data_IF_941604571940
#
_entry.id   IF_941604571940
#
_cell.length_a   1.000
_cell.length_b   1.000
_cell.length_c   1.000
_cell.angle_alpha   90.00
_cell.angle_beta   90.00
_cell.angle_gamma   90.00
#
_symmetry.space_group_name_H-M   'P 1'
#
loop_
_entity.id
_entity.type
_entity.pdbx_description
1 polymer ?
#
# COMPACT_ATOMS: atom_id res chain seq x y z
N UNK A 1 28.05 -96.78 20.82
CA UNK A 1 27.07 -95.11 21.24
C UNK A 1 27.43 -94.13 20.53
N UNK A 2 26.54 -93.86 19.97
CA UNK A 2 26.46 -93.02 18.44
C UNK A 2 26.86 -91.53 18.86
N UNK A 3 28.00 -91.23 17.49
CA UNK A 3 27.91 -89.58 17.39
C UNK A 3 26.19 -88.85 17.12
N UNK A 4 26.53 -88.23 17.01
CA UNK A 4 25.58 -86.89 16.26
C UNK A 4 26.27 -85.67 16.29
N UNK A 5 26.27 -85.68 15.02
CA UNK A 5 26.76 -84.14 14.49
C UNK A 5 26.24 -83.12 14.96
N UNK A 6 27.01 -82.16 14.72
CA UNK A 6 26.79 -80.29 14.94
C UNK A 6 25.47 -79.84 13.96
N UNK A 7 25.30 -78.87 14.56
CA UNK A 7 24.47 -77.59 13.78
C UNK A 7 25.35 -76.11 13.68
N UNK A 8 25.64 -75.77 12.54
CA UNK A 8 26.07 -74.99 12.12
C UNK A 8 25.26 -73.31 12.48
N UNK A 9 26.16 -72.65 12.91
CA UNK A 9 25.60 -70.85 12.80
C UNK A 9 26.61 -69.67 12.77
N UNK A 10 26.70 -69.32 11.65
CA UNK A 10 27.73 -68.16 10.98
C UNK A 10 28.09 -67.15 11.47
N UNK A 11 29.32 -66.68 11.31
CA UNK A 11 30.15 -65.50 11.66
C UNK A 11 29.45 -64.38 11.12
N UNK A 12 29.38 -62.88 11.96
CA UNK A 12 29.68 -61.56 12.22
C UNK A 12 29.00 -60.80 10.92
N UNK A 13 28.43 -59.92 10.91
CA UNK A 13 29.28 -58.66 10.66
C UNK A 13 28.89 -56.88 12.21
N UNK A 14 30.11 -57.05 12.46
CA UNK A 14 30.58 -55.22 12.82
C UNK A 14 29.79 -54.65 12.35
N UNK A 15 29.64 -53.07 12.67
CA UNK A 15 29.22 -51.70 12.00
C UNK A 15 27.80 -51.25 12.04
N UNK A 16 27.60 -50.27 12.86
CA UNK A 16 26.89 -49.18 12.72
C UNK A 16 27.19 -47.98 13.64
N UNK A 17 28.20 -47.09 13.05
CA UNK A 17 28.37 -45.76 14.17
C UNK A 17 26.96 -44.98 14.17
N UNK A 18 26.89 -44.17 15.24
CA UNK A 18 26.02 -43.57 15.18
C UNK A 18 25.79 -42.61 14.03
N UNK A 19 24.99 -42.11 13.00
CA UNK A 19 24.75 -41.08 12.17
C UNK A 19 25.39 -39.62 12.64
N UNK A 20 25.94 -39.40 11.82
CA UNK A 20 26.10 -37.86 11.64
C UNK A 20 24.83 -37.34 11.50
N UNK A 21 24.82 -36.38 12.59
CA UNK A 21 23.74 -35.29 11.64
C UNK A 21 24.45 -34.42 10.76
N UNK A 22 23.97 -34.64 9.72
CA UNK A 22 23.95 -33.79 8.28
C UNK A 22 24.09 -31.89 9.40
N UNK A 23 24.97 -31.23 8.64
CA UNK A 23 25.13 -29.89 8.98
C UNK A 23 24.01 -29.58 8.78
N UNK A 24 23.22 -28.71 9.76
CA UNK A 24 21.46 -27.86 9.51
C UNK A 24 22.39 -27.04 8.15
N UNK A 25 21.33 -27.61 6.78
CA UNK A 25 21.16 -26.45 6.37
C UNK A 25 20.16 -25.17 6.94
N UNK A 26 20.85 -24.26 6.14
CA UNK A 26 20.32 -22.75 6.36
C UNK A 26 18.76 -22.66 6.03
N UNK A 27 17.89 -22.53 6.97
CA UNK A 27 16.45 -22.59 6.52
C UNK A 27 16.44 -21.37 5.31
N UNK A 28 16.31 -22.56 4.27
CA UNK A 28 16.21 -22.17 2.48
C UNK A 28 14.67 -21.25 3.00
N UNK A 29 14.74 -19.87 2.77
CA UNK A 29 14.33 -18.76 2.55
C UNK A 29 12.90 -19.01 1.05
N UNK A 30 11.74 -19.09 1.36
CA UNK A 30 11.16 -19.10 -0.37
C UNK A 30 10.52 -17.73 -0.48
N UNK A 31 10.99 -17.45 -1.42
CA UNK A 31 10.60 -16.25 -2.27
C UNK A 31 9.80 -16.08 -3.11
N UNK A 32 8.50 -15.60 -2.97
CA UNK A 32 7.40 -15.01 -4.05
C UNK A 32 7.82 -13.61 -4.51
N UNK A 33 7.96 -13.90 -5.94
CA UNK A 33 8.40 -12.34 -6.86
C UNK A 33 7.13 -12.05 -8.03
N UNK A 34 7.30 -10.66 -7.48
CA UNK A 34 6.44 -9.59 -8.51
C UNK A 34 7.34 -9.35 -9.77
N UNK A 35 6.76 -9.18 -10.86
CA UNK A 35 7.64 -9.10 -12.41
C UNK A 35 8.21 -7.60 -12.01
N UNK A 36 7.72 -6.72 -11.10
CA UNK A 36 8.33 -5.50 -11.29
C UNK A 36 9.55 -6.24 -10.27
N UNK A 37 10.01 -6.26 -9.35
CA UNK A 37 10.60 -7.03 -8.27
C UNK A 37 11.80 -7.60 -8.60
N UNK A 38 11.18 -8.86 -9.69
CA UNK A 38 11.76 -9.35 -10.19
C UNK A 38 12.75 -8.76 -11.48
N UNK A 39 12.41 -7.97 -12.22
CA UNK A 39 13.14 -7.12 -13.23
C UNK A 39 14.05 -6.09 -12.56
N UNK A 40 13.92 -5.89 -11.35
CA UNK A 40 14.59 -4.64 -10.75
C UNK A 40 15.74 -4.66 -9.15
N UNK A 41 15.15 -5.72 -9.08
CA UNK A 41 16.28 -6.23 -7.65
C UNK A 41 17.57 -6.56 -7.83
N UNK A 42 18.47 -6.18 -7.22
CA UNK A 42 19.62 -6.88 -7.72
C UNK A 42 20.15 -7.57 -5.97
N UNK A 43 18.97 -7.91 -5.24
CA UNK A 43 19.91 -9.10 -3.91
C UNK A 43 18.41 -9.99 -4.51
N UNK A 44 18.02 -10.53 -4.98
CA UNK A 44 17.62 -11.95 -5.49
C UNK A 44 18.72 -12.80 -4.73
N UNK A 45 19.50 -12.86 -4.66
CA UNK A 45 20.34 -13.85 -4.83
C UNK A 45 20.72 -13.97 -3.08
N UNK A 46 20.87 -13.09 -2.29
CA UNK A 46 20.49 -12.84 -0.67
C UNK A 46 19.22 -12.86 -0.28
N UNK A 47 18.06 -12.47 -0.81
CA UNK A 47 16.84 -12.56 -0.41
C UNK A 47 16.19 -13.90 -0.27
N UNK A 48 16.39 -14.78 -0.77
CA UNK A 48 15.74 -15.89 -1.02
C UNK A 48 16.51 -17.46 -1.32
N UNK A 49 16.35 -18.73 -1.38
CA UNK A 49 16.94 -19.33 -1.73
C UNK A 49 16.27 -20.06 -2.75
N UNK A 50 14.84 -20.42 -2.58
CA UNK A 50 13.81 -20.93 -3.42
C UNK A 50 12.99 -19.80 -4.40
N UNK A 51 13.03 -19.49 -5.14
CA UNK A 51 12.77 -18.42 -5.79
C UNK A 51 11.25 -18.92 -6.41
N UNK A 52 9.63 -18.22 -6.38
CA UNK A 52 8.47 -18.71 -6.67
C UNK A 52 7.63 -17.42 -7.82
N UNK A 53 7.31 -17.83 -8.84
CA UNK A 53 6.06 -16.82 -9.34
C UNK A 53 5.17 -17.32 -10.21
N UNK A 54 3.90 -17.03 -10.49
CA UNK A 54 3.02 -17.40 -10.83
C UNK A 54 2.86 -17.60 -12.51
N UNK A 55 2.15 -18.29 -13.39
CA UNK A 55 2.31 -18.50 -14.71
C UNK A 55 1.96 -17.11 -15.57
N UNK A 56 1.07 -16.05 -14.86
CA UNK A 56 0.81 -14.99 -15.15
C UNK A 56 2.38 -13.58 -14.83
N UNK A 57 2.93 -13.68 -13.89
CA UNK A 57 4.14 -13.13 -14.26
C UNK A 57 5.29 -13.85 -14.88
N UNK A 58 5.29 -15.15 -14.84
CA UNK A 58 7.00 -15.55 -16.01
C UNK A 58 6.02 -15.26 -16.97
N UNK A 59 5.17 -15.34 -17.49
CA UNK A 59 4.67 -14.87 -18.98
C UNK A 59 5.12 -13.18 -19.45
N UNK A 60 4.60 -12.43 -17.97
CA UNK A 60 5.13 -10.82 -18.09
C UNK A 60 6.71 -10.56 -17.91
N UNK A 61 7.49 -11.52 -17.50
CA UNK A 61 9.17 -12.08 -17.18
C UNK A 61 9.42 -12.49 -18.63
N UNK A 62 9.03 -13.12 -19.76
CA UNK A 62 9.45 -13.41 -20.67
C UNK A 62 9.19 -12.41 -21.53
N UNK A 63 7.71 -11.35 -21.82
CA UNK A 63 8.08 -10.18 -22.52
C UNK A 63 8.64 -9.02 -22.19
N UNK A 64 9.49 -9.17 -20.91
CA UNK A 64 10.04 -8.10 -20.73
C UNK A 64 11.86 -8.58 -21.45
N UNK A 65 12.25 -10.17 -21.09
CA UNK A 65 13.15 -10.23 -21.57
C UNK A 65 13.20 -9.71 -23.50
N UNK A 66 12.05 -10.18 -23.98
CA UNK A 66 12.46 -9.27 -25.71
C UNK A 66 12.87 -7.72 -25.61
N UNK A 67 12.31 -7.34 -24.43
CA UNK A 67 12.19 -6.05 -25.06
C UNK A 67 14.05 -5.51 -23.76
N UNK A 68 14.31 -6.06 -23.12
CA UNK A 68 15.89 -6.05 -22.63
C UNK A 68 16.44 -6.98 -22.52
N UNK A 69 17.01 -7.76 -23.55
CA UNK A 69 17.74 -9.01 -23.19
C UNK A 69 19.21 -9.10 -22.60
N UNK A 70 19.88 -8.13 -22.77
CA UNK A 70 20.96 -8.12 -21.45
C UNK A 70 20.53 -8.18 -20.47
N UNK A 71 19.89 -7.72 -19.64
CA UNK A 71 19.20 -7.71 -18.17
C UNK A 71 18.87 -9.01 -17.97
N UNK A 72 17.88 -9.69 -19.25
CA UNK A 72 17.79 -11.17 -19.05
C UNK A 72 18.21 -12.48 -18.92
N UNK A 73 19.69 -11.68 -19.06
CA UNK A 73 20.61 -12.55 -19.40
C UNK A 73 21.46 -13.00 -17.98
N UNK A 74 21.76 -11.49 -17.13
CA UNK A 74 21.88 -11.78 -15.65
C UNK A 74 21.31 -12.24 -14.98
N UNK A 75 19.66 -12.34 -15.41
CA UNK A 75 18.92 -13.21 -14.47
C UNK A 75 18.68 -14.52 -14.55
N UNK A 76 19.24 -15.39 -15.57
CA UNK A 76 19.11 -16.66 -16.07
C UNK A 76 19.99 -17.28 -14.88
N UNK A 77 20.67 -16.96 -13.86
CA UNK A 77 21.51 -17.48 -13.24
C UNK A 77 20.42 -18.02 -12.17
N UNK A 78 18.90 -17.54 -11.99
CA UNK A 78 18.16 -17.56 -11.10
C UNK A 78 16.86 -18.30 -11.30
N UNK A 79 17.05 -19.62 -10.57
CA UNK A 79 15.95 -20.77 -10.98
C UNK A 79 14.84 -20.31 -10.36
N UNK A 80 14.07 -19.77 -10.71
CA UNK A 80 13.05 -19.52 -10.91
C UNK A 80 11.52 -20.83 -11.31
N UNK A 81 10.89 -21.22 -9.75
CA UNK A 81 9.60 -22.08 -10.24
C UNK A 81 8.36 -21.60 -10.01
N UNK A 82 7.72 -22.05 -11.29
CA UNK A 82 6.65 -21.85 -11.80
C UNK A 82 5.51 -22.41 -10.74
N UNK A 83 4.66 -22.07 -9.93
CA UNK A 83 3.65 -22.18 -9.22
C UNK A 83 2.60 -21.60 -9.20
N UNK A 84 1.42 -22.04 -9.50
CA UNK A 84 0.16 -21.33 -9.63
C UNK A 84 -0.75 -21.71 -8.18
N UNK A 85 -1.30 -20.37 -7.60
CA UNK A 85 -2.14 -20.60 -6.43
C UNK A 85 -3.64 -21.25 -6.37
N UNK A 86 -3.93 -21.79 -5.23
CA UNK A 86 -5.25 -22.59 -5.33
C UNK A 86 -6.55 -21.72 -5.43
N UNK A 87 -7.45 -21.85 -5.87
CA UNK A 87 -8.94 -20.78 -6.07
C UNK A 87 -8.88 -20.19 -4.46
N UNK A 88 -9.20 -21.34 -3.33
CA UNK A 88 -9.47 -20.81 -2.21
C UNK A 88 -8.99 -19.55 -1.75
N UNK A 89 -7.57 -19.21 -2.36
CA UNK A 89 -6.76 -18.57 -1.25
C UNK A 89 -6.76 -17.39 -1.90
N UNK A 90 -7.00 -17.18 -3.46
CA UNK A 90 -7.36 -16.69 -4.37
C UNK A 90 -8.39 -15.82 -3.84
N UNK A 91 -9.45 -16.20 -3.38
CA UNK A 91 -11.15 -15.81 -2.65
C UNK A 91 -10.46 -14.96 -1.60
N UNK A 92 -9.48 -15.82 -0.70
CA UNK A 92 -9.82 -15.29 0.73
C UNK A 92 -8.65 -13.89 0.27
N UNK A 93 -7.52 -13.85 -0.47
CA UNK A 93 -7.02 -12.34 -0.62
C UNK A 93 -8.19 -11.34 -1.22
N UNK A 94 -8.62 -11.89 -2.29
CA UNK A 94 -9.80 -10.85 -2.80
C UNK A 94 -10.68 -10.19 -1.71
N UNK A 95 -11.51 -11.10 -0.46
CA UNK A 95 -11.90 -10.58 -0.01
C UNK A 95 -11.69 -9.96 1.25
N UNK A 96 -10.18 -10.15 1.54
CA UNK A 96 -9.47 -9.73 2.39
C UNK A 96 -8.93 -7.65 2.03
N UNK A 97 -8.74 -8.08 0.06
CA UNK A 97 -8.04 -6.46 -0.28
C UNK A 97 -9.65 -5.60 -0.51
N UNK A 98 -10.53 -6.36 -0.15
CA UNK A 98 -11.72 -5.64 -0.19
C UNK A 98 -11.89 -4.73 0.99
N UNK A 99 -11.78 -5.77 2.21
CA UNK A 99 -12.19 -4.92 3.16
C UNK A 99 -10.66 -3.86 3.65
N UNK A 100 -9.66 -4.22 2.89
CA UNK A 100 -8.44 -3.10 2.67
C UNK A 100 -8.55 -1.44 1.80
N UNK A 101 -9.62 -2.03 0.77
CA UNK A 101 -10.02 -1.00 0.01
C UNK A 101 -9.24 -0.76 -1.21
N UNK A 102 -7.80 -1.98 -1.12
CA UNK A 102 -6.67 -1.94 -2.15
C UNK A 102 -7.08 -2.67 -3.07
N UNK A 103 -8.33 -3.31 -3.36
CA UNK A 103 -8.90 -4.21 -4.66
C UNK A 103 -8.67 -3.46 -5.53
N UNK A 104 -9.34 -2.62 -6.23
CA UNK A 104 -9.43 -1.88 -7.52
C UNK A 104 -8.02 -1.16 -8.33
N UNK A 105 -6.76 -1.50 -7.38
CA UNK A 105 -6.07 -1.04 -7.41
C UNK A 105 -4.67 -2.24 -7.89
N UNK A 106 -5.04 -3.48 -7.36
CA UNK A 106 -4.84 -4.76 -7.84
C UNK A 106 -4.92 -5.44 -9.17
N UNK A 107 -4.28 -6.28 -10.09
CA UNK A 107 -4.39 -7.12 -11.13
C UNK A 107 -4.42 -8.09 -10.46
N UNK A 108 -4.87 -9.08 -11.61
CA UNK A 108 -5.03 -10.47 -11.68
C UNK A 108 -4.08 -11.35 -11.34
N UNK A 109 -2.83 -10.58 -11.41
CA UNK A 109 -1.57 -11.43 -10.95
C UNK A 109 -0.53 -11.10 -9.78
N UNK A 110 -1.37 -9.41 -9.33
CA UNK A 110 -1.14 -9.41 -8.03
C UNK A 110 -1.69 -10.33 -7.08
N UNK A 111 -3.13 -10.32 -6.99
CA UNK A 111 -3.86 -10.81 -6.54
C UNK A 111 -2.80 -12.61 -6.46
N UNK A 112 -2.66 -13.11 -7.54
CA UNK A 112 -2.39 -14.51 -7.59
C UNK A 112 -1.01 -14.57 -7.01
N UNK A 113 -0.01 -13.60 -6.74
CA UNK A 113 1.47 -13.20 -5.98
C UNK A 113 1.18 -13.36 -4.46
N UNK A 114 0.22 -12.66 -4.18
CA UNK A 114 -0.82 -12.76 -2.78
C UNK A 114 -1.03 -13.82 -2.18
N UNK A 115 -1.55 -14.89 -3.03
CA UNK A 115 -2.41 -15.76 -2.47
C UNK A 115 -1.24 -16.90 -3.14
N UNK A 116 -0.15 -16.60 -3.80
CA UNK A 116 0.66 -18.41 -3.66
C UNK A 116 1.66 -17.89 -2.40
N UNK A 117 1.53 -16.88 -2.26
CA UNK A 117 2.38 -16.15 -0.98
C UNK A 117 1.91 -16.87 0.83
N UNK A 118 0.07 -16.62 0.59
CA UNK A 118 -0.63 -17.11 1.61
C UNK A 118 -0.17 -18.99 1.67
N UNK A 119 -0.60 -19.49 0.17
CA UNK A 119 -0.17 -20.64 -0.07
C UNK A 119 0.84 -21.71 0.83
N UNK A 120 1.97 -20.80 0.73
CA UNK A 120 3.38 -20.87 0.96
C UNK A 120 3.73 -21.15 2.54
N UNK A 121 2.70 -19.69 3.27
CA UNK A 121 3.22 -19.67 4.31
C UNK A 121 2.36 -20.72 5.24
N UNK A 122 1.15 -21.18 4.97
CA UNK A 122 0.48 -22.21 4.93
C UNK A 122 0.98 -23.58 5.12
N UNK A 123 1.86 -23.78 3.96
CA UNK A 123 2.43 -25.14 4.06
C UNK A 123 3.69 -25.16 4.93
N UNK A 124 4.24 -24.30 5.38
CA UNK A 124 5.48 -23.66 6.52
C UNK A 124 5.18 -23.95 7.88
N UNK A 125 4.07 -24.08 8.00
CA UNK A 125 3.46 -24.45 8.97
C UNK A 125 3.39 -23.33 10.83
N UNK A 126 3.92 -22.09 9.96
CA UNK A 126 3.86 -20.68 10.92
C UNK A 126 2.69 -19.97 10.66
N UNK A 127 1.63 -20.26 11.43
CA UNK A 127 0.41 -19.18 10.78
C UNK A 127 0.06 -18.49 11.85
N UNK A 128 0.91 -18.29 13.00
CA UNK A 128 0.78 -17.52 13.91
C UNK A 128 0.82 -16.17 14.12
N UNK A 129 1.15 -15.07 13.02
CA UNK A 129 0.84 -14.06 12.10
C UNK A 129 -0.26 -13.79 11.19
N UNK A 130 -0.73 -14.98 10.68
CA UNK A 130 -1.52 -14.96 9.61
C UNK A 130 -2.98 -13.91 10.25
N UNK A 131 -3.28 -13.28 9.53
CA UNK A 131 -4.91 -12.76 10.25
C UNK A 131 -5.75 -12.56 9.09
N UNK A 132 -7.31 -12.91 9.64
CA UNK A 132 -8.51 -13.02 8.18
C UNK A 132 -8.69 -12.00 8.16
N UNK A 133 -8.67 -10.85 8.98
CA UNK A 133 -9.19 -9.64 8.91
C UNK A 133 -8.46 -8.50 9.30
N UNK A 134 -8.32 -7.15 8.68
CA UNK A 134 -7.37 -6.46 9.04
C UNK A 134 -7.89 -5.26 10.21
N UNK A 135 -7.04 -5.34 11.46
CA UNK A 135 -7.01 -4.84 12.60
C UNK A 135 -7.65 -3.40 12.47
N UNK A 136 -8.33 -3.21 13.20
CA UNK A 136 -9.10 -2.07 14.02
C UNK A 136 -7.97 -0.86 13.95
N UNK A 137 -8.51 0.45 13.31
CA UNK A 137 -7.83 1.57 13.50
C UNK A 137 -7.52 2.74 14.76
N UNK A 138 -6.08 2.62 14.85
CA UNK A 138 -5.86 3.47 15.96
C UNK A 138 -5.81 4.83 16.02
N UNK A 139 -6.19 5.48 16.43
CA UNK A 139 -5.63 6.99 16.51
C UNK A 139 -4.53 7.80 17.65
N UNK A 140 -3.34 7.38 16.52
CA UNK A 140 -2.24 8.34 17.84
C UNK A 140 -2.39 9.54 17.16
N UNK A 141 -2.68 10.59 18.04
CA UNK A 141 -2.92 11.78 18.46
C UNK A 141 -1.07 11.86 18.98
N UNK A 142 -0.88 12.30 18.40
CA UNK A 142 0.87 13.05 17.84
C UNK A 142 0.80 13.86 19.00
N UNK A 143 0.67 13.70 20.46
CA UNK A 143 0.74 14.48 21.34
C UNK A 143 2.30 14.25 22.07
N UNK A 144 2.80 16.07 21.75
CA UNK A 144 3.93 16.06 22.01
C UNK A 144 3.79 16.32 23.95
N UNK A 145 4.56 15.59 24.38
CA UNK A 145 4.95 15.68 25.21
C UNK A 145 5.20 17.13 25.74
N UNK A 146 4.54 17.80 26.64
CA UNK A 146 4.73 19.13 26.91
C UNK A 146 5.96 19.00 27.74
N UNK A 147 7.31 19.83 27.55
CA UNK A 147 8.49 19.76 28.23
C UNK A 147 7.67 20.96 29.05
N UNK A 148 7.45 20.77 30.17
CA UNK A 148 7.33 21.56 31.40
C UNK A 148 8.78 22.09 31.39
N UNK A 149 8.92 23.81 31.46
CA UNK A 149 9.85 24.21 31.84
C UNK A 149 9.13 25.52 32.98
N UNK A 150 9.44 25.33 34.14
CA UNK A 150 8.82 26.08 35.22
C UNK A 150 9.24 27.71 35.09
N UNK A 151 8.99 28.85 35.34
CA UNK A 151 9.09 30.18 35.84
C UNK A 151 10.25 30.95 35.25
N UNK A 152 9.42 32.17 34.33
CA UNK A 152 9.89 33.32 34.51
C UNK A 152 11.42 34.06 34.39
N UNK A 153 11.46 34.56 33.36
CA UNK A 153 12.17 35.97 33.02
C UNK A 153 12.42 36.52 31.24
N UNK A 154 12.18 37.52 31.10
CA UNK A 154 12.09 38.38 29.63
C UNK A 154 13.85 38.08 29.38
N UNK A 155 13.46 37.75 27.91
CA UNK A 155 14.88 38.02 27.27
C UNK A 155 15.31 39.44 26.85
N UNK A 156 16.70 39.20 27.21
CA UNK A 156 17.76 40.47 25.91
C UNK A 156 17.35 40.17 24.59
N UNK A 157 17.64 40.81 23.64
CA UNK A 157 17.55 40.51 21.99
C UNK A 157 19.60 40.29 21.56
N UNK A 158 19.35 39.38 20.83
CA UNK A 158 20.52 39.69 20.14
C UNK A 158 21.79 38.50 20.58
N UNK A 159 22.04 37.77 19.16
CA UNK A 159 22.84 36.58 19.52
C UNK A 159 22.62 35.68 18.51
N UNK A 160 23.23 34.99 17.21
CA UNK A 160 23.15 34.27 16.47
C UNK A 160 23.98 32.77 17.25
N UNK A 161 23.14 31.92 17.45
CA UNK A 161 24.22 30.68 17.77
C UNK A 161 23.20 29.48 17.04
N UNK A 162 24.17 29.16 16.32
CA UNK A 162 24.61 27.98 15.16
C UNK A 162 23.63 26.73 16.04
N UNK A 163 22.63 26.23 15.84
CA UNK A 163 21.92 24.69 16.03
C UNK A 163 22.96 24.20 15.11
N UNK A 164 23.90 23.26 16.00
CA UNK A 164 24.41 21.78 15.72
C UNK A 164 23.43 20.65 15.72
N UNK A 165 22.68 20.62 14.30
CA UNK A 165 21.95 19.84 14.20
C UNK A 165 22.35 17.77 14.34
N UNK A 166 21.94 17.46 15.71
CA UNK A 166 22.72 16.32 15.85
C UNK A 166 21.92 15.25 15.07
N UNK A 167 22.93 14.73 14.05
CA UNK A 167 22.79 13.77 13.17
C UNK A 167 22.29 12.62 13.63
N UNK A 168 20.94 12.48 14.04
CA UNK A 168 20.38 10.74 13.89
C UNK A 168 20.70 10.37 12.55
N UNK A 169 21.13 9.20 12.86
CA UNK A 169 21.93 8.28 12.03
C UNK A 169 20.74 7.45 11.04
N UNK A 170 21.44 8.17 9.44
CA UNK A 170 20.86 8.24 8.53
C UNK A 170 20.73 7.05 7.82
N UNK A 171 19.43 6.00 8.24
CA UNK A 171 19.04 4.90 7.37
C UNK A 171 18.42 6.08 6.42
N UNK A 172 18.70 5.93 5.52
CA UNK A 172 18.45 6.53 3.88
C UNK A 172 16.83 6.24 3.25
N UNK A 173 16.77 5.59 4.26
CA UNK A 173 15.27 5.32 3.67
C UNK A 173 14.19 4.98 4.72
N UNK A 174 12.87 5.43 4.18
CA UNK A 174 11.56 6.21 5.34
C UNK A 174 10.93 7.40 4.93
N UNK A 175 9.85 7.64 5.65
CA UNK A 175 9.18 8.76 5.12
C UNK A 175 9.57 10.13 5.05
N UNK A 176 10.27 10.68 5.37
CA UNK A 176 11.27 11.65 5.79
C UNK A 176 12.34 12.09 4.54
N UNK A 177 13.12 11.00 4.01
CA UNK A 177 14.06 10.85 3.34
C UNK A 177 13.64 11.85 1.76
N UNK A 178 14.96 12.31 1.43
CA UNK A 178 14.83 12.86 -0.05
C UNK A 178 14.33 11.67 -0.85
N UNK A 179 13.65 11.90 -1.90
CA UNK A 179 13.49 10.91 -3.24
C UNK A 179 14.69 10.64 -3.92
N UNK A 180 15.43 9.76 -4.52
CA UNK A 180 16.29 9.56 -5.53
C UNK A 180 15.47 8.46 -6.17
N UNK A 181 16.02 7.91 -7.54
CA UNK A 181 15.64 6.95 -8.52
C UNK A 181 15.92 5.77 -7.69
N UNK A 182 16.93 5.70 -7.11
CA UNK A 182 17.37 4.52 -6.09
C UNK A 182 16.09 4.41 -5.20
N UNK A 183 15.69 5.41 -4.49
CA UNK A 183 14.63 4.74 -3.41
C UNK A 183 13.02 5.17 -4.04
N UNK A 184 12.37 5.97 -5.09
CA UNK A 184 11.14 5.85 -5.25
C UNK A 184 10.74 4.46 -5.07
N UNK A 185 11.25 3.28 -4.52
CA UNK A 185 10.55 2.05 -4.38
C UNK A 185 10.22 1.46 -2.66
N UNK A 186 10.77 2.55 -2.27
CA UNK A 186 11.01 2.12 -0.69
C UNK A 186 10.44 3.50 0.01
N UNK A 187 10.55 4.52 -0.52
CA UNK A 187 10.15 5.95 0.12
C UNK A 187 8.83 5.73 0.94
N UNK A 188 8.03 5.05 0.63
CA UNK A 188 6.69 4.48 1.54
C UNK A 188 6.55 3.47 2.33
N UNK A 189 8.10 3.06 2.26
CA UNK A 189 8.21 1.91 3.33
C UNK A 189 9.44 1.72 4.31
N UNK A 190 9.22 1.95 6.01
CA UNK A 190 10.26 2.24 6.72
C UNK A 190 10.77 0.42 6.63
N UNK A 191 11.87 0.49 6.55
CA UNK A 191 12.45 -1.04 6.23
C UNK A 191 12.92 -1.15 7.87
N UNK A 192 13.48 -2.69 7.92
CA UNK A 192 14.04 -3.02 9.06
C UNK A 192 15.29 -4.90 8.41
N UNK A 193 16.36 -4.90 9.32
CA UNK A 193 17.12 -5.69 9.13
C UNK A 193 16.16 -7.25 8.77
N UNK A 194 16.43 -8.26 7.59
CA UNK A 194 15.88 -9.20 8.14
C UNK A 194 15.78 -10.04 9.04
N UNK A 195 14.50 -10.75 9.91
CA UNK A 195 14.61 -11.26 10.48
C UNK A 195 15.02 -12.97 9.96
N UNK A 196 16.03 -14.01 11.28
CA UNK A 196 16.29 -14.99 10.53
C UNK A 196 15.15 -16.10 10.38
N UNK A 197 14.11 -15.39 11.51
CA UNK A 197 13.25 -17.35 11.19
C UNK A 197 11.96 -16.49 10.74
N UNK A 198 11.94 -16.32 8.91
CA UNK A 198 10.54 -16.07 7.97
C UNK A 198 11.32 -16.79 7.00
N UNK A 199 10.79 -18.07 6.82
CA UNK A 199 10.48 -19.21 6.11
C UNK A 199 10.04 -18.61 4.56
N UNK A 200 8.63 -17.82 4.21
CA UNK A 200 8.36 -17.66 3.08
C UNK A 200 8.32 -15.54 3.31
N UNK A 201 8.16 -15.18 2.36
CA UNK A 201 8.57 -14.08 2.21
C UNK A 201 8.40 -13.04 0.61
N UNK A 202 7.43 -12.35 0.56
CA UNK A 202 7.01 -11.99 -0.92
C UNK A 202 8.19 -10.66 -1.42
N UNK A 203 8.51 -10.35 -2.38
CA UNK A 203 9.21 -9.50 -2.81
C UNK A 203 7.94 -8.77 -3.96
N UNK A 204 7.76 -7.17 -3.94
CA UNK A 204 7.13 -6.92 -4.37
C UNK A 204 7.70 -5.05 -4.57
N UNK A 205 7.29 -4.48 -5.96
CA UNK A 205 7.24 -3.16 -5.87
C UNK A 205 6.37 -1.82 -5.89
N UNK A 206 5.23 -2.62 -5.42
CA UNK A 206 3.49 -2.07 -5.82
C UNK A 206 3.38 -1.63 -4.10
N UNK A 207 2.82 -0.51 -3.72
CA UNK A 207 2.33 -0.57 -2.90
C UNK A 207 0.82 -1.00 -2.53
N UNK A 208 0.47 -0.98 -3.04
CA UNK A 208 -1.40 -2.32 -3.54
C UNK A 208 -0.86 -3.11 -2.66
N UNK A 209 0.03 -4.19 -3.19
CA UNK A 209 -0.04 -5.29 -2.73
C UNK A 209 1.61 -5.09 -1.54
N UNK A 210 2.04 -4.27 -0.87
CA UNK A 210 2.74 -4.26 -0.03
C UNK A 210 1.63 -4.33 1.17
N UNK A 211 0.94 -2.98 1.18
CA UNK A 211 -0.29 -2.54 2.27
C UNK A 211 -1.05 -4.06 2.50
N UNK A 212 -1.48 -5.07 1.84
CA UNK A 212 -2.47 -6.08 1.62
C UNK A 212 -1.21 -7.57 2.19
N UNK A 213 0.08 -7.48 1.80
CA UNK A 213 0.37 -8.48 2.89
C UNK A 213 0.59 -8.24 3.36
N UNK A 214 1.18 -6.78 4.43
CA UNK A 214 1.49 -6.46 5.78
C UNK A 214 0.49 -6.82 6.47
N UNK A 215 -1.17 -6.27 5.92
CA UNK A 215 -2.56 -6.80 6.69
C UNK A 215 -2.85 -7.74 6.90
N UNK A 216 -2.42 -8.71 5.99
CA UNK A 216 -2.52 -10.19 6.24
C UNK A 216 -1.99 -10.81 7.17
N UNK A 217 -0.13 -10.12 7.63
CA UNK A 217 0.33 -10.70 8.41
C UNK A 217 1.87 -11.46 7.54
N UNK A 218 1.43 -11.41 6.23
CA UNK A 218 3.00 -12.01 5.53
C UNK A 218 3.61 -11.09 5.05
N UNK A 219 4.96 -11.68 5.54
CA UNK A 219 6.25 -11.02 5.67
C UNK A 219 6.33 -10.58 4.72
N UNK A 220 7.12 -9.37 3.97
CA UNK A 220 7.31 -8.59 2.58
C UNK A 220 8.52 -8.10 2.80
N UNK A 221 9.73 -8.46 1.47
CA UNK A 221 10.72 -7.63 1.32
C UNK A 221 11.03 -7.30 0.00
N UNK A 222 11.50 -5.71 0.33
CA UNK A 222 11.88 -4.61 -0.47
C UNK A 222 13.11 -4.88 -1.81
N UNK A 223 13.06 -4.37 -2.63
CA UNK A 223 14.18 -5.05 -3.75
C UNK A 223 15.37 -4.74 -3.83
N UNK A 224 15.79 -3.97 -2.19
CA UNK A 224 17.03 -3.65 -1.07
C UNK A 224 17.51 -4.77 -0.73
N UNK A 225 16.34 -6.06 -0.01
CA UNK A 225 16.33 -7.18 0.80
C UNK A 225 16.10 -6.85 2.28
N UNK A 226 15.66 -5.58 2.49
CA UNK A 226 15.56 -5.30 3.79
C UNK A 226 14.09 -5.84 4.06
N UNK A 227 13.69 -6.59 5.73
CA UNK A 227 12.17 -6.57 5.76
C UNK A 227 11.41 -5.41 5.66
N UNK A 228 9.93 -5.35 4.95
CA UNK A 228 9.35 -4.01 5.21
C UNK A 228 8.69 -4.09 7.03
N UNK A 229 8.58 -3.35 7.15
CA UNK A 229 8.57 -3.24 9.10
C UNK A 229 7.16 -2.07 9.07
N UNK A 230 6.97 -1.23 8.37
CA UNK A 230 5.72 -0.55 8.54
C UNK A 230 5.10 0.53 7.02
N UNK A 231 4.39 0.54 6.35
CA UNK A 231 3.65 0.83 5.28
C UNK A 231 3.28 2.40 5.62
N UNK A 232 3.07 2.96 4.42
CA UNK A 232 2.27 4.15 4.63
C UNK A 232 1.23 4.26 3.40
N UNK A 233 0.07 4.37 3.61
CA UNK A 233 -1.11 4.03 2.68
C UNK A 233 -1.94 5.77 3.14
N UNK A 234 -3.02 6.40 2.26
CA UNK A 234 -3.40 7.04 2.42
C UNK A 234 -5.05 6.72 2.59
N UNK A 235 -5.64 7.32 3.83
CA UNK A 235 -7.12 7.06 3.92
C UNK A 235 -7.78 9.15 3.65
N UNK A 236 -9.05 8.43 4.22
CA UNK A 236 -9.82 9.63 4.85
C UNK A 236 -10.27 9.94 6.01
N UNK A 237 -10.07 10.78 6.69
CA UNK A 237 -10.18 11.37 8.05
C UNK A 237 -11.58 12.39 8.20
N UNK A 238 -13.21 11.97 8.51
CA UNK A 238 -13.63 13.00 8.68
C UNK A 238 -13.27 13.55 10.34
N UNK A 239 -13.37 15.53 9.83
CA UNK A 239 -12.94 15.98 10.69
C UNK A 239 -14.31 16.39 11.81
N UNK A 240 -15.48 15.90 11.66
CA UNK A 240 -16.88 16.09 12.19
C UNK A 240 -16.60 15.37 13.09
N UNK A 241 -16.93 13.73 12.24
CA UNK A 241 -17.64 12.12 13.80
C UNK A 241 -16.01 11.78 13.88
N UNK A 242 -15.03 12.15 13.22
CA UNK A 242 -13.10 11.49 13.61
C UNK A 242 -13.63 9.71 12.90
N UNK A 243 -14.34 9.42 12.24
CA UNK A 243 -14.28 8.47 11.69
C UNK A 243 -13.37 8.39 10.17
N UNK A 244 -12.73 7.26 10.07
CA UNK A 244 -11.33 7.21 9.37
C UNK A 244 -11.69 6.25 7.97
N UNK A 245 -11.49 6.60 6.46
CA UNK A 245 -12.61 5.43 5.49
C UNK A 245 -10.87 5.18 4.38
N UNK A 246 -10.70 3.77 4.37
CA UNK A 246 -9.96 4.20 3.52
C UNK A 246 -9.56 4.64 2.04
N UNK A 247 -11.39 4.44 1.41
CA UNK A 247 -11.22 5.52 0.07
C UNK A 247 -11.15 6.40 0.43
N UNK A 248 -10.15 7.17 -0.70
CA UNK A 248 -9.47 8.62 -1.25
C UNK A 248 -10.47 9.48 -2.28
N UNK A 249 -11.32 8.60 -2.61
CA UNK A 249 -12.16 9.19 -3.84
C UNK A 249 -13.32 9.91 -3.15
N UNK A 250 -14.15 9.84 -1.99
CA UNK A 250 -15.24 9.76 -1.38
C UNK A 250 -15.05 11.65 -0.70
N UNK A 251 -16.17 12.15 -1.40
CA UNK A 251 -15.50 13.78 -0.43
C UNK A 251 -16.60 14.03 0.39
N UNK A 252 -17.91 13.15 1.03
CA UNK A 252 -18.75 13.08 1.99
C UNK A 252 -18.21 12.22 2.75
N UNK A 253 -18.59 12.29 3.94
CA UNK A 253 -18.44 11.42 5.60
C UNK A 253 -19.47 10.26 4.91
N UNK A 254 -19.57 8.66 5.31
CA UNK A 254 -20.10 7.74 5.28
C UNK A 254 -20.81 7.93 6.39
N UNK A 255 -20.53 8.42 7.52
CA UNK A 255 -21.17 8.18 9.22
C UNK A 255 -21.89 9.49 9.33
N UNK A 256 -21.40 10.36 8.59
CA UNK A 256 -22.19 11.69 8.91
C UNK A 256 -22.59 12.82 7.93
N UNK A 257 -22.48 12.46 6.72
CA UNK A 257 -22.61 13.19 5.16
C UNK A 257 -22.06 14.53 5.08
N UNK A 258 -21.26 14.96 5.76
CA UNK A 258 -20.62 15.87 5.74
C UNK A 258 -19.20 16.19 4.95
N UNK A 259 -19.30 17.12 3.87
CA UNK A 259 -18.09 17.08 3.72
C UNK A 259 -16.78 18.02 4.28
N UNK A 260 -16.56 17.52 5.28
CA UNK A 260 -15.37 17.46 6.06
C UNK A 260 -14.26 16.61 6.36
N UNK A 261 -13.92 15.96 5.22
CA UNK A 261 -12.84 14.76 5.40
C UNK A 261 -11.71 15.37 4.43
N UNK A 262 -10.72 14.65 5.24
CA UNK A 262 -8.93 15.42 4.94
C UNK A 262 -8.54 14.32 4.69
N UNK A 263 -7.43 14.26 3.65
CA UNK A 263 -6.43 13.04 3.40
C UNK A 263 -5.71 13.40 4.33
N UNK A 264 -5.32 11.80 5.09
CA UNK A 264 -4.46 11.68 6.10
C UNK A 264 -3.69 10.49 5.71
N UNK A 265 -2.45 10.29 6.14
CA UNK A 265 -1.68 9.07 6.13
C UNK A 265 -1.71 8.37 7.25
N UNK A 266 -2.02 6.30 6.47
CA UNK A 266 -2.35 5.51 7.65
C UNK A 266 -0.72 4.82 7.15
N UNK A 267 -0.54 3.80 8.49
CA UNK A 267 0.87 3.71 9.02
C UNK A 267 0.25 2.49 9.39
N UNK A 268 0.39 1.57 7.99
CA UNK A 268 0.66 -0.51 9.13
C UNK A 268 1.79 -0.60 9.07
N UNK A 269 2.02 -1.17 11.16
CA UNK A 269 3.13 -1.78 11.24
C UNK A 269 3.10 -3.21 11.08
N UNK A 270 3.81 -3.84 10.75
CA UNK A 270 4.21 -5.44 10.11
C UNK A 270 4.28 -6.33 11.47
N UNK A 271 4.44 -5.93 12.82
CA UNK A 271 4.56 -6.99 14.12
C UNK A 271 3.17 -6.77 14.56
N UNK A 272 2.55 -5.65 14.64
CA UNK A 272 1.30 -5.59 15.45
C UNK A 272 0.53 -5.72 14.44
N UNK A 273 0.31 -5.09 13.27
CA UNK A 273 -0.97 -4.98 12.63
C UNK A 273 -1.58 -3.88 13.00
N UNK A 274 -1.54 -3.49 13.57
CA UNK A 274 -2.17 -1.96 14.23
C UNK A 274 -1.61 -0.85 13.05
N UNK A 275 -3.10 -0.50 12.41
CA UNK A 275 -3.07 0.63 11.56
C UNK A 275 -3.54 2.07 12.85
N UNK A 276 -2.15 3.48 12.27
CA UNK A 276 -1.88 4.54 13.15
C UNK A 276 -2.46 5.61 12.32
N UNK A 277 -3.66 6.06 12.61
CA UNK A 277 -3.99 6.88 11.93
C UNK A 277 -2.96 8.13 12.42
N UNK A 278 -2.11 8.95 11.64
CA UNK A 278 -0.82 10.28 11.31
C UNK A 278 -1.76 11.41 11.24
N UNK A 279 -2.59 12.29 12.10
CA UNK A 279 -3.07 13.42 11.66
C UNK A 279 -1.73 14.47 12.24
N UNK A 280 -1.90 15.00 10.74
CA UNK A 280 -0.80 15.88 10.56
C UNK A 280 -1.59 17.71 10.47
N UNK A 281 -2.40 17.83 10.93
CA UNK A 281 -3.21 18.74 11.19
C UNK A 281 -3.65 19.18 12.97
N UNK A 282 -2.95 20.60 13.06
CA UNK A 282 -2.92 20.73 14.44
C UNK A 282 -4.41 21.55 14.53
N UNK A 283 -4.60 22.64 13.32
CA UNK A 283 -5.60 23.67 13.19
C UNK A 283 -6.58 23.74 12.68
N UNK A 284 -7.81 23.50 12.96
CA UNK A 284 -8.88 23.89 11.97
C UNK A 284 -9.40 24.77 11.67
N UNK A 285 -9.03 25.42 10.83
CA UNK A 285 -9.91 27.04 10.31
C UNK A 285 -11.64 26.72 10.21
N UNK A 286 -12.66 27.43 10.55
CA UNK A 286 -13.43 27.21 10.14
C UNK A 286 -14.19 28.58 9.38
N UNK A 287 -12.84 29.73 9.06
CA UNK A 287 -13.37 30.83 8.39
C UNK A 287 -13.78 30.56 6.73
N UNK A 288 -14.65 30.88 6.33
CA UNK A 288 -15.65 30.79 5.23
C UNK A 288 -16.05 29.47 5.16
N UNK A 289 -16.60 29.19 5.85
CA UNK A 289 -17.38 27.45 5.70
C UNK A 289 -18.93 28.36 6.14
N UNK A 290 -18.89 29.20 6.65
CA UNK A 290 -20.08 30.36 7.20
C UNK A 290 -20.84 31.32 5.83
N UNK A 291 -21.57 30.64 4.64
CA UNK A 291 -21.81 31.73 3.74
C UNK A 291 -23.08 31.78 2.87
N UNK A 292 -23.73 32.61 2.75
CA UNK A 292 -24.63 33.12 2.06
C UNK A 292 -24.77 32.28 0.58
N UNK A 293 -25.60 30.56 0.51
CA UNK A 293 -25.79 29.82 -0.31
C UNK A 293 -26.68 30.54 -1.72
N UNK A 294 -26.38 30.06 -3.41
CA UNK A 294 -27.82 30.66 -4.14
C UNK A 294 -28.68 29.75 -4.22
N UNK A 295 -29.72 30.44 -3.86
CA UNK A 295 -31.30 30.16 -4.54
C UNK A 295 -31.12 28.54 -5.40
N UNK A 296 -31.75 28.00 -4.31
CA UNK A 296 -32.19 26.94 -5.63
C UNK A 296 -32.71 26.92 -7.24
N UNK A 297 -32.29 26.51 -7.81
CA UNK A 297 -32.85 26.56 -9.27
C UNK A 297 -33.16 25.89 -9.95
N UNK A 298 -34.10 25.50 -10.76
CA UNK A 298 -34.03 24.60 -11.94
C UNK A 298 -34.33 25.18 -13.58
N UNK A 299 -33.07 23.73 -13.76
CA UNK A 299 -32.74 24.40 -15.27
C UNK A 299 -31.60 23.84 -15.93
N UNK A 300 -31.37 23.22 -16.93
CA UNK A 300 -30.47 22.70 -17.58
C UNK A 300 -29.15 23.39 -17.21
N UNK A 301 -28.92 24.81 -17.31
CA UNK A 301 -27.92 25.45 -17.73
C UNK A 301 -27.63 25.43 -16.64
N UNK A 302 -27.77 25.64 -15.46
CA UNK A 302 -27.36 26.38 -13.93
C UNK A 302 -26.02 25.63 -13.44
N UNK A 303 -24.98 26.16 -13.29
CA UNK A 303 -23.94 25.31 -12.42
C UNK A 303 -24.21 24.50 -11.38
N UNK A 304 -23.44 23.01 -11.38
CA UNK A 304 -23.51 22.13 -10.35
C UNK A 304 -23.29 23.12 -9.04
N UNK A 305 -24.25 22.97 -7.86
CA UNK A 305 -24.47 22.95 -6.63
C UNK A 305 -24.26 21.97 -5.79
N UNK A 306 -23.04 21.14 -5.42
CA UNK A 306 -23.46 19.81 -4.69
C UNK A 306 -22.97 20.18 -3.24
N UNK A 307 -23.96 19.92 -2.36
CA UNK A 307 -23.68 20.07 -0.67
C UNK A 307 -24.04 18.91 -0.28
N UNK A 308 -24.74 17.92 -0.46
CA UNK A 308 -24.60 16.47 -0.16
C UNK A 308 -24.32 15.29 -1.05
N UNK A 309 -24.44 14.23 -0.67
CA UNK A 309 -23.57 13.06 -1.29
C UNK A 309 -24.58 12.69 -2.80
N UNK A 310 -25.88 12.31 -1.51
CA UNK A 310 -26.98 12.02 -2.49
C UNK A 310 -27.64 12.82 -3.88
N UNK A 311 -27.14 13.85 -3.86
CA UNK A 311 -26.84 14.73 -4.70
C UNK A 311 -26.39 14.59 -6.11
N UNK A 312 -25.24 13.75 -5.88
CA UNK A 312 -24.12 13.23 -6.81
C UNK A 312 -25.07 11.85 -7.88
N UNK A 313 -25.79 11.26 -6.89
CA UNK A 313 -26.64 10.10 -7.44
C UNK A 313 -28.14 10.27 -8.57
N UNK A 314 -28.41 12.07 -8.37
CA UNK A 314 -29.26 11.96 -9.38
C UNK A 314 -28.98 12.26 -10.83
N UNK A 315 -30.14 11.52 -11.75
CA UNK A 315 -30.09 11.80 -12.51
C UNK A 315 -29.09 12.91 -13.52
N UNK A 316 -29.55 13.79 -13.31
CA UNK A 316 -29.30 15.19 -14.08
C UNK A 316 -27.26 15.21 -13.78
N UNK A 317 -27.46 15.52 -12.00
CA UNK A 317 -25.31 15.34 -11.85
C UNK A 317 -25.29 14.31 -12.24
N UNK A 318 -25.51 12.46 -12.54
CA UNK A 318 -24.60 11.63 -12.92
C UNK A 318 -24.59 11.61 -14.30
N UNK A 319 -25.49 12.18 -14.99
CA UNK A 319 -25.41 12.87 -16.71
C UNK A 319 -23.82 13.82 -16.62
N UNK A 320 -23.65 14.90 -16.10
CA UNK A 320 -22.80 15.62 -16.11
C UNK A 320 -21.61 15.16 -15.68
N UNK A 321 -21.43 14.23 -14.59
CA UNK A 321 -20.56 13.43 -14.69
C UNK A 321 -20.00 12.87 -15.56
N UNK A 322 -20.89 12.60 -16.06
CA UNK A 322 -20.51 11.34 -17.32
C UNK A 322 -19.19 12.30 -18.72
N UNK A 323 -19.94 13.03 -18.68
CA UNK A 323 -20.11 14.45 -19.90
C UNK A 323 -18.57 14.94 -19.34
N UNK A 324 -18.32 15.51 -17.74
CA UNK A 324 -16.87 15.94 -17.26
C UNK A 324 -15.63 14.61 -17.23
N UNK A 325 -16.51 13.38 -16.97
CA UNK A 325 -15.47 12.29 -17.20
C UNK A 325 -14.49 11.56 -18.77
N UNK A 326 -15.91 12.43 -19.70
CA UNK A 326 -15.68 11.88 -21.06
C UNK A 326 -14.19 13.44 -21.83
N UNK A 327 -14.74 14.27 -21.24
CA UNK A 327 -13.69 16.17 -21.01
C UNK A 327 -12.43 15.39 -20.41
N UNK A 328 -12.29 14.79 -19.15
CA UNK A 328 -11.33 14.43 -19.08
C UNK A 328 -10.18 13.76 -19.71
N UNK A 329 -10.42 12.77 -20.14
CA UNK A 329 -10.04 12.03 -20.78
C UNK A 329 -8.70 12.78 -21.39
N UNK A 330 -8.00 13.72 -21.25
CA UNK A 330 -6.99 14.27 -21.59
C UNK A 330 -6.72 15.16 -20.63
N UNK A 331 -5.23 13.93 -20.23
CA UNK A 331 -4.83 14.42 -18.73
C UNK A 331 -3.36 15.08 -18.88
N UNK A 332 -2.67 15.64 -18.57
CA UNK A 332 -1.43 16.33 -18.46
C UNK A 332 -0.57 15.06 -18.84
N UNK A 333 -0.87 13.63 -18.35
CA UNK A 333 0.16 13.15 -18.04
C UNK A 333 -0.11 12.09 -19.49
N UNK A 334 -1.29 12.14 -20.39
CA UNK A 334 -1.42 11.55 -21.15
C UNK A 334 -0.42 11.53 -22.34
N UNK A 335 0.56 12.98 -22.35
CA UNK A 335 1.81 12.92 -22.78
C UNK A 335 2.90 11.75 -22.58
N UNK A 336 3.10 11.33 -21.54
CA UNK A 336 3.87 10.56 -20.89
C UNK A 336 3.34 8.79 -21.55
N UNK A 337 2.14 8.83 -22.02
CA UNK A 337 1.75 7.64 -22.30
C UNK A 337 1.57 7.19 -23.88
N UNK A 338 3.05 7.42 -24.39
CA UNK A 338 2.78 7.11 -25.82
C UNK A 338 2.15 5.72 -26.96
N UNK A 339 1.74 4.84 -25.81
CA UNK A 339 1.29 3.65 -26.25
C UNK A 339 -0.18 3.08 -25.91
N UNK A 340 -0.85 4.56 -25.19
CA UNK A 340 -2.32 4.33 -25.10
C UNK A 340 -2.88 3.72 -24.08
N UNK A 341 -1.90 2.82 -22.98
CA UNK A 341 -2.20 2.06 -22.38
C UNK A 341 -2.90 2.96 -21.07
N UNK A 342 -3.75 3.21 -21.07
CA UNK A 342 -4.73 3.76 -19.86
C UNK A 342 -4.87 2.90 -18.64
N UNK A 343 -4.19 3.24 -18.10
CA UNK A 343 -3.89 2.40 -16.44
C UNK A 343 -5.36 2.92 -16.28
N UNK A 344 -6.91 2.21 -16.03
CA UNK A 344 -7.39 2.02 -15.24
C UNK A 344 -9.06 2.05 -16.10
N UNK A 345 -8.94 1.76 -17.48
CA UNK A 345 -10.25 1.91 -18.40
C UNK A 345 -10.29 0.52 -18.74
N UNK A 346 -10.24 -0.17 -18.16
CA UNK A 346 -10.66 -2.00 -18.09
C UNK A 346 -11.50 -1.48 -16.93
N UNK A 347 -13.01 -2.39 -17.04
CA UNK A 347 -13.71 -2.97 -16.18
C UNK A 347 -14.71 -1.53 -15.47
N UNK A 348 -15.22 -1.09 -16.74
CA UNK A 348 -16.48 0.23 -16.03
C UNK A 348 -17.71 -1.10 -15.59
N UNK A 349 -17.65 -1.19 -14.06
CA UNK A 349 -18.68 -2.36 -13.45
C UNK A 349 -19.32 -0.62 -12.69
N UNK A 350 -20.86 -0.95 -12.44
CA UNK A 350 -21.85 0.06 -11.19
C UNK A 350 -20.97 0.29 -10.02
N UNK A 351 -20.22 -0.33 -9.90
CA UNK A 351 -19.48 0.22 -8.20
C UNK A 351 -17.71 1.18 -8.39
N UNK A 352 -17.70 1.55 -9.50
CA UNK A 352 -16.29 1.90 -9.62
C UNK A 352 -16.95 3.64 -9.24
N UNK A 353 -16.19 3.90 -8.57
CA UNK A 353 -15.88 5.59 -8.74
C UNK A 353 -15.75 6.44 -9.23
N UNK A 354 -16.06 7.26 -10.57
CA UNK A 354 -15.26 7.72 -11.10
C UNK A 354 -14.15 8.93 -10.85
N UNK A 355 -12.80 8.52 -10.96
CA UNK A 355 -11.85 9.50 -10.65
C UNK A 355 -12.22 11.30 -10.55
N UNK A 356 -13.26 11.67 -11.44
CA UNK A 356 -13.85 12.98 -11.31
C UNK A 356 -14.09 13.04 -10.23
N UNK A 357 -15.24 12.14 -9.54
CA UNK A 357 -15.63 12.36 -8.60
C UNK A 357 -14.72 13.10 -7.19
N UNK A 358 -13.31 13.14 -7.75
CA UNK A 358 -12.55 13.80 -6.53
C UNK A 358 -12.12 15.35 -7.08
N UNK A 359 -12.46 15.70 -8.59
CA UNK A 359 -12.69 17.03 -8.66
C UNK A 359 -13.54 17.79 -8.81
N UNK A 360 -15.11 17.13 -8.64
CA UNK A 360 -16.50 17.79 -8.19
C UNK A 360 -16.52 19.04 -7.14
N UNK A 361 -16.86 20.47 -7.64
CA UNK A 361 -16.68 21.55 -6.73
C UNK A 361 -17.55 21.02 -5.81
N UNK A 362 -17.32 20.73 -4.28
CA UNK A 362 -18.85 21.15 -3.25
C UNK A 362 -18.83 22.32 -2.88
N UNK A 363 -20.07 22.63 -3.02
CA UNK A 363 -20.82 23.73 -2.25
C UNK A 363 -20.22 24.94 -3.51
N UNK A 364 -19.61 26.29 -3.26
CA UNK A 364 -19.01 27.05 -4.16
C UNK A 364 -17.75 26.76 -4.24
N UNK A 365 -16.93 25.37 -4.52
CA UNK A 365 -15.97 25.10 -4.35
C UNK A 365 -14.55 25.46 -3.64
N UNK A 366 -13.53 25.97 -4.16
CA UNK A 366 -12.10 25.91 -2.97
C UNK A 366 -12.10 27.43 -3.15
N UNK A 367 -11.81 27.77 -1.79
CA UNK A 367 -11.46 29.13 -1.31
C UNK A 367 -12.38 29.53 -0.41
N UNK A 368 -12.08 31.04 0.13
CA UNK A 368 -13.10 31.36 1.14
C UNK A 368 -13.97 32.21 0.61
N UNK A 369 -15.57 31.90 0.30
CA UNK A 369 -16.31 33.09 -0.35
C UNK A 369 -16.72 34.15 0.37
N UNK A 370 -16.37 34.22 1.48
CA UNK A 370 -16.95 35.64 2.06
C UNK A 370 -15.13 36.28 2.17
N UNK A 371 -14.01 36.00 1.22
CA UNK A 371 -13.09 36.58 0.77
C UNK A 371 -13.54 37.89 -0.36
N UNK A 372 -13.08 39.02 -0.59
CA UNK A 372 -13.69 40.12 -1.32
C UNK A 372 -12.62 39.64 -2.52
N UNK A 373 -11.34 38.95 -2.64
CA UNK A 373 -10.68 38.65 -3.98
C UNK A 373 -11.51 37.28 -4.54
N UNK A 374 -11.92 36.29 -3.59
CA UNK A 374 -13.02 35.34 -4.29
C UNK A 374 -14.15 35.59 -4.76
N UNK A 375 -15.10 37.20 -4.21
CA UNK A 375 -16.03 37.13 -4.17
C UNK A 375 -15.99 38.22 -5.93
N UNK A 376 -14.84 38.76 -5.99
CA UNK A 376 -14.14 39.25 -7.41
C UNK A 376 -14.37 38.10 -8.54
N UNK A 377 -13.88 37.22 -8.43
CA UNK A 377 -13.41 36.13 -9.06
C UNK A 377 -14.71 35.40 -9.69
N UNK A 378 -15.37 35.09 -8.47
CA UNK A 378 -16.49 34.43 -8.81
C UNK A 378 -18.16 35.26 -9.26
N UNK A 379 -17.72 36.79 -9.44
CA UNK A 379 -18.89 37.64 -9.57
C UNK A 379 -19.90 37.39 -10.63
N UNK A 380 -19.66 36.49 -11.87
CA UNK A 380 -20.71 36.77 -12.81
C UNK A 380 -21.26 35.29 -12.30
N UNK A 381 -20.56 34.00 -11.48
CA UNK A 381 -21.34 32.80 -11.59
C UNK A 381 -22.35 32.97 -10.54
N UNK A 382 -22.38 33.68 -9.43
CA UNK A 382 -23.61 34.30 -8.07
C UNK A 382 -24.36 35.25 -8.58
N UNK A 383 -24.26 35.51 -9.60
CA UNK A 383 -25.28 36.59 -10.68
C UNK A 383 -26.29 35.99 -11.13
N UNK A 384 -26.51 35.05 -11.78
CA UNK A 384 -27.43 33.78 -12.27
C UNK A 384 -27.66 33.04 -11.45
#
# INVERSE_FOLDING_TARGET
MEEPTAPIEAPKPEASAPTEKTAAEAPRRKLVVDTGAYNRSTYLDRSGDALFATRGVVKEIERFKDKNPVGAHIRSVFNLTERDPMDEDIATVKRFAALTGDLPSLSGNDIGCIALTLRLQLESGDTSRLRSEPLPLTFDKVGKKSEKTDSAKPRPKGGARNRSKKAGAASGVGFDCWITPENVHSYNVSTAAPKAHEDVACMTTDFAMQNVLIHMGLNVVTLDGFAAKSVRSWGHLCRACMEVFPNTLRQFCENCGNATVDRVPLVVDSETGQVTVKDTRRWINTRGTIYTQPKPATGKSKQMYIVAEDQLMMPRYRNQLRNMARKSGDSDVAHFNPDGCEIGAAFGGPGKQLPVLAKVPVGLGRGNPNSNKWMQKHKRLLKE
#
